data_IF_005134052708
#
_entry.id   IF_005134052708
#
_cell.length_a   1.000
_cell.length_b   1.000
_cell.length_c   1.000
_cell.angle_alpha   90.00
_cell.angle_beta   90.00
_cell.angle_gamma   90.00
#
_symmetry.space_group_name_H-M   'P 1'
#
loop_
_entity.id
_entity.type
_entity.pdbx_description
1 polymer ?
#
# COMPACT_ATOMS: atom_id res chain seq x y z
N UNK A 1 -1.50 -7.43 -21.90
CA UNK A 1 -1.54 -8.08 -20.56
C UNK A 1 -0.69 -7.08 -19.37
N UNK A 2 -1.81 -6.32 -19.07
CA UNK A 2 -1.62 -5.37 -18.09
C UNK A 2 -2.85 -5.42 -17.44
N UNK A 3 -3.39 -6.16 -16.74
CA UNK A 3 -5.08 -6.03 -15.89
C UNK A 3 -4.47 -6.27 -14.23
N UNK A 4 -3.01 -6.21 -13.73
CA UNK A 4 -2.82 -6.16 -12.77
C UNK A 4 -2.51 -4.74 -11.92
N UNK A 5 -3.02 -4.46 -11.23
CA UNK A 5 -2.40 -2.75 -10.39
C UNK A 5 -1.79 -2.92 -8.90
N UNK A 6 -1.12 -2.41 -8.26
CA UNK A 6 -0.85 -1.82 -7.06
C UNK A 6 -1.96 -2.59 -6.09
N UNK A 7 -0.85 -3.55 -5.05
CA UNK A 7 -2.59 -3.56 -4.17
C UNK A 7 -3.23 -2.30 -2.94
N UNK A 8 -4.44 -2.57 -3.41
CA UNK A 8 -5.02 -1.62 -3.00
C UNK A 8 -5.96 -2.42 -1.57
N UNK A 9 -5.70 -2.14 -0.87
CA UNK A 9 -6.18 -2.60 0.55
C UNK A 9 -7.28 -1.73 1.27
N UNK A 10 -8.84 -3.11 0.70
CA UNK A 10 -9.79 -2.44 1.20
C UNK A 10 -10.32 -2.87 2.76
N UNK A 11 -10.10 -3.90 3.21
CA UNK A 11 -10.80 -3.95 4.54
C UNK A 11 -9.58 -4.79 5.27
N UNK A 12 -9.90 -5.01 6.63
CA UNK A 12 -8.76 -5.11 7.98
C UNK A 12 -8.65 -6.76 7.64
N UNK A 13 -9.70 -7.51 7.01
CA UNK A 13 -9.18 -9.06 6.47
C UNK A 13 -7.89 -9.03 5.54
N UNK A 14 -8.48 -8.10 4.46
CA UNK A 14 -6.86 -8.11 3.37
C UNK A 14 -5.83 -7.76 4.27
N UNK A 15 -5.67 -6.75 4.99
CA UNK A 15 -4.23 -6.55 5.00
C UNK A 15 -3.97 -7.27 6.20
N UNK A 16 -4.41 -8.07 6.77
CA UNK A 16 -4.20 -9.23 7.65
C UNK A 16 -3.29 -10.41 6.84
N UNK A 17 -4.51 -10.71 5.96
CA UNK A 17 -4.08 -11.88 4.86
C UNK A 17 -2.39 -11.10 3.85
N UNK A 18 -2.53 -10.69 3.45
CA UNK A 18 -1.32 -9.36 2.88
C UNK A 18 0.08 -9.94 4.24
N UNK A 19 -0.55 -9.29 5.48
CA UNK A 19 0.82 -9.32 6.23
C UNK A 19 1.25 -10.83 6.89
N UNK A 20 0.44 -11.55 6.51
CA UNK A 20 0.38 -12.91 6.82
C UNK A 20 1.17 -13.96 5.64
N UNK A 21 0.55 -13.08 4.47
CA UNK A 21 1.68 -13.94 3.50
C UNK A 21 3.14 -12.96 3.12
N UNK A 22 3.32 -12.11 3.15
CA UNK A 22 4.60 -11.43 3.60
C UNK A 22 5.53 -11.58 5.15
N UNK A 23 4.84 -12.29 5.41
CA UNK A 23 5.30 -12.69 7.33
C UNK A 23 6.65 -13.95 7.04
N UNK A 24 7.98 -13.68 7.56
CA UNK A 24 8.66 -14.02 7.38
C UNK A 24 9.71 -13.55 6.29
N UNK A 25 9.85 -12.70 5.38
CA UNK A 25 10.07 -12.01 4.77
C UNK A 25 11.31 -10.90 4.94
N UNK A 26 12.36 -10.31 4.91
CA UNK A 26 12.60 -8.78 4.96
C UNK A 26 12.26 -8.11 4.64
N UNK A 27 11.87 -8.43 3.19
CA UNK A 27 11.87 -7.33 2.13
C UNK A 27 10.52 -6.49 2.85
N UNK A 28 10.53 -5.06 2.01
CA UNK A 28 9.24 -3.92 2.36
C UNK A 28 8.40 -4.20 1.23
N UNK A 29 7.37 -3.79 0.83
CA UNK A 29 6.74 -3.91 -0.22
C UNK A 29 6.09 -2.67 -0.92
N UNK A 30 5.71 -1.71 -1.52
CA UNK A 30 4.90 -1.12 -2.46
C UNK A 30 3.39 -1.12 -2.06
N UNK A 31 2.50 -0.63 -1.99
CA UNK A 31 1.38 -1.34 -2.03
C UNK A 31 0.89 0.43 -3.30
N UNK A 32 -0.66 0.09 -3.55
CA UNK A 32 -1.15 1.48 -4.15
C UNK A 32 -1.19 2.61 -3.33
N UNK A 33 -0.76 3.12 -2.14
CA UNK A 33 -1.29 3.83 -1.47
C UNK A 33 0.00 4.82 -1.66
N UNK A 34 0.08 6.29 -1.96
CA UNK A 34 1.08 7.55 -2.21
C UNK A 34 0.32 8.67 -0.80
N UNK A 35 1.17 9.79 -0.78
CA UNK A 35 0.92 10.85 -0.13
C UNK A 35 0.45 11.98 -1.65
N UNK A 36 -0.46 12.48 -1.34
CA UNK A 36 -0.62 13.66 -1.86
C UNK A 36 -0.59 15.60 -1.26
N UNK A 37 0.56 15.61 -1.58
CA UNK A 37 0.73 16.84 -0.22
C UNK A 37 0.54 18.30 -0.77
N UNK A 38 -0.69 18.63 -2.12
CA UNK A 38 -1.27 19.73 -1.66
C UNK A 38 -2.43 19.44 -1.45
N UNK A 39 -2.87 18.03 -0.99
CA UNK A 39 -4.64 17.86 -0.06
C UNK A 39 -4.02 17.83 1.60
N UNK A 40 -2.70 16.80 1.66
CA UNK A 40 -2.37 16.47 2.91
C UNK A 40 -2.83 15.41 3.38
N UNK A 41 -3.29 14.39 2.40
CA UNK A 41 -4.19 13.26 2.82
C UNK A 41 -3.18 12.06 1.48
N UNK A 42 -3.66 10.76 2.37
CA UNK A 42 -3.29 9.61 1.63
C UNK A 42 -4.33 9.23 0.56
N UNK A 43 -3.73 8.92 -0.35
CA UNK A 43 -4.64 8.13 -1.44
C UNK A 43 -4.20 7.03 -2.10
N UNK A 44 -5.23 6.29 -2.42
CA UNK A 44 -5.27 4.91 -3.07
C UNK A 44 -4.59 5.17 -4.79
N UNK A 45 -4.21 4.39 -5.41
CA UNK A 45 -4.08 4.44 -6.98
C UNK A 45 -5.54 4.70 -7.88
N UNK A 46 -6.72 4.29 -6.98
CA UNK A 46 -7.96 4.20 -7.86
C UNK A 46 -8.73 5.45 -7.14
N UNK A 47 -7.88 6.68 -6.38
CA UNK A 47 -8.07 8.04 -6.16
C UNK A 47 -8.82 8.05 -4.61
N UNK A 48 -9.20 7.25 -4.29
CA UNK A 48 -10.38 6.82 -2.53
C UNK A 48 -9.07 7.22 -1.76
N UNK A 49 -9.48 7.68 -0.99
CA UNK A 49 -9.39 8.16 0.15
C UNK A 49 -8.67 7.28 1.55
N UNK A 50 -7.53 7.43 2.12
CA UNK A 50 -7.54 6.12 3.19
C UNK A 50 -8.12 6.68 4.14
N UNK A 51 -9.09 5.43 4.49
CA UNK A 51 -9.86 5.29 6.02
C UNK A 51 -8.41 5.15 7.40
N UNK A 52 -8.96 5.94 7.75
CA UNK A 52 -7.67 6.26 8.98
C UNK A 52 -7.76 4.58 10.25
N UNK A 53 -9.44 4.25 10.03
CA UNK A 53 -9.43 3.16 10.77
C UNK A 53 -9.17 1.70 10.05
N UNK A 54 -8.25 2.14 9.25
CA UNK A 54 -7.81 0.61 8.16
C UNK A 54 -6.71 0.58 8.78
N UNK A 55 -5.55 0.91 8.50
CA UNK A 55 -4.39 0.90 8.60
C UNK A 55 -3.86 2.50 9.33
N UNK A 56 -2.94 2.30 9.69
CA UNK A 56 -2.04 3.99 10.14
C UNK A 56 -1.10 3.61 9.55
N UNK A 57 -0.30 4.75 9.00
CA UNK A 57 1.27 4.88 8.31
C UNK A 57 2.41 5.30 9.33
N UNK A 58 2.85 4.78 9.66
CA UNK A 58 4.40 5.22 10.08
C UNK A 58 5.84 5.94 9.51
N UNK A 59 6.23 7.51 10.01
CA UNK A 59 6.86 7.71 9.46
C UNK A 59 6.32 9.49 9.30
N UNK A 60 7.28 10.40 8.22
CA UNK A 60 6.88 11.55 7.62
C UNK A 60 5.59 11.28 6.51
N UNK A 61 5.36 12.01 6.75
CA UNK A 61 4.46 12.71 4.97
C UNK A 61 5.09 13.50 4.18
N UNK A 62 5.55 13.14 3.42
CA UNK A 62 6.08 14.15 2.26
C UNK A 62 5.85 14.32 1.18
N UNK A 63 6.14 15.50 0.16
CA UNK A 63 6.76 14.84 -1.48
C UNK A 63 7.25 14.03 -1.60
N UNK A 64 6.39 13.01 -2.60
CA UNK A 64 7.72 11.42 -3.08
C UNK A 64 6.98 10.81 -1.91
N UNK A 65 6.05 10.73 -1.14
CA UNK A 65 5.85 9.85 0.12
C UNK A 65 4.98 8.41 -0.87
N UNK A 66 5.56 7.27 -0.33
CA UNK A 66 4.44 6.15 -1.30
C UNK A 66 4.49 5.37 0.14
N UNK A 67 3.33 4.14 0.36
CA UNK A 67 2.92 3.22 1.08
C UNK A 67 4.55 2.03 1.25
N UNK A 68 4.70 1.72 2.26
CA UNK A 68 5.29 0.25 2.09
C UNK A 68 4.98 -0.40 2.97
N UNK A 69 4.50 -1.81 2.99
CA UNK A 69 4.39 -2.50 4.39
C UNK A 69 4.88 -3.42 4.67
N UNK A 70 5.38 -3.89 5.70
CA UNK A 70 5.89 -5.02 6.15
C UNK A 70 4.23 -5.99 7.21
N UNK A 71 4.93 -7.11 7.35
CA UNK A 71 4.19 -8.17 8.28
C UNK A 71 3.65 -7.91 9.21
N UNK A 72 3.98 -6.55 10.00
CA UNK A 72 3.46 -5.66 11.02
C UNK A 72 2.54 -4.73 10.90
N UNK A 73 3.61 -3.46 9.69
CA UNK A 73 2.81 -2.55 10.13
C UNK A 73 3.02 -1.74 8.05
N UNK A 74 2.32 -0.43 8.26
CA UNK A 74 2.59 0.37 7.07
C UNK A 74 3.85 1.02 7.29
N UNK A 75 4.59 1.95 6.17
CA UNK A 75 5.60 2.97 6.36
C UNK A 75 5.01 3.82 5.59
N UNK A 76 5.76 5.03 5.92
CA UNK A 76 6.26 5.98 4.46
C UNK A 76 7.25 5.92 4.59
N UNK A 77 7.68 5.86 3.05
CA UNK A 77 8.75 5.97 2.10
C UNK A 77 8.76 6.52 0.89
N UNK A 78 10.28 7.00 0.63
CA UNK A 78 10.40 8.07 -1.13
C UNK A 78 9.69 6.80 -2.00
N UNK A 79 8.56 7.24 -2.92
CA UNK A 79 8.49 6.65 -4.14
C UNK A 79 9.80 6.10 -4.91
N UNK A 80 10.73 6.66 -4.68
CA UNK A 80 11.97 6.37 -5.66
C UNK A 80 13.10 5.63 -4.88
N UNK A 81 12.65 4.80 -3.74
CA UNK A 81 13.35 3.86 -2.86
C UNK A 81 13.11 2.72 -3.13
N UNK A 82 14.17 1.76 -3.61
CA UNK A 82 14.42 0.25 -4.08
C UNK A 82 13.32 -0.74 -3.13
N UNK A 83 12.21 -0.60 -3.05
CA UNK A 83 10.84 -1.85 -3.01
C UNK A 83 11.01 -2.41 -3.27
N UNK A 84 10.14 -3.59 -3.10
CA UNK A 84 9.46 -4.43 -3.79
C UNK A 84 7.96 -3.95 -4.66
N UNK A 85 7.37 -4.91 -5.05
CA UNK A 85 5.57 -4.71 -5.10
C UNK A 85 5.11 -5.79 -4.35
N UNK A 86 3.54 -5.39 -3.92
CA UNK A 86 2.73 -6.45 -4.53
C UNK A 86 1.71 -5.69 -5.27
N UNK A 87 0.94 -6.94 -6.66
CA UNK A 87 0.41 -6.22 -7.31
C UNK A 87 -0.87 -7.15 -6.96
N UNK A 88 -1.76 -6.97 -7.17
CA UNK A 88 -3.43 -7.13 -7.01
C UNK A 88 -4.19 -7.58 -8.75
N UNK A 89 -5.05 -8.48 -9.20
CA UNK A 89 -5.85 -8.29 -10.44
C UNK A 89 -6.96 -9.47 -9.98
N UNK A 90 -7.99 -8.43 -10.02
CA UNK A 90 -9.30 -9.26 -9.75
C UNK A 90 -9.70 -10.05 -10.87
N UNK A 91 -9.77 -11.31 -10.90
CA UNK A 91 -10.21 -12.07 -11.80
C UNK A 91 -12.01 -12.68 -11.76
N UNK A 92 -12.19 -12.17 -13.07
CA UNK A 92 -12.94 -12.39 -13.58
C UNK A 92 -13.43 -13.96 -13.86
N UNK A 93 -14.67 -14.28 -13.10
CA UNK A 93 -15.08 -15.06 -13.54
C UNK A 93 -16.09 -15.17 -15.05
N UNK A 94 -15.90 -15.71 -15.71
CA UNK A 94 -16.57 -16.14 -16.67
C UNK A 94 -17.57 -17.70 -17.36
#
# INVERSE_FOLDING_TARGET
MEDAILLLIENKEELRFVQNLIKGKEQLFFIGLKYVQKEKIWKWIDGSILNPNLLRITGKDKENSCAIISHTEVFSDSCSSDNHWICQKTLIHV
#
